data_IF_250547920090
#
_entry.id   IF_250547920090
#
_cell.length_a   1.000
_cell.length_b   1.000
_cell.length_c   1.000
_cell.angle_alpha   90.00
_cell.angle_beta   90.00
_cell.angle_gamma   90.00
#
_symmetry.space_group_name_H-M   'P 1'
#
loop_
_entity.id
_entity.type
_entity.pdbx_description
1 polymer ?
#
# COMPACT_ATOMS: atom_id res chain seq x y z
N UNK A 1 35.99 16.13 -33.26
CA UNK A 1 37.49 15.80 -33.37
C UNK A 1 37.65 15.73 -31.70
N UNK A 2 39.02 14.87 -31.04
CA UNK A 2 38.82 12.88 -32.13
C UNK A 2 37.88 12.39 -31.47
N UNK A 3 38.01 11.52 -32.20
CA UNK A 3 37.44 9.61 -31.96
C UNK A 3 38.18 8.76 -31.01
N UNK A 4 37.84 8.14 -30.78
CA UNK A 4 38.37 6.97 -29.89
C UNK A 4 37.77 5.78 -30.72
N UNK A 5 38.51 4.62 -31.34
CA UNK A 5 38.06 3.76 -32.05
C UNK A 5 37.83 2.63 -30.92
N UNK A 6 36.56 1.59 -32.02
CA UNK A 6 36.02 0.41 -31.95
C UNK A 6 37.12 -0.77 -31.73
N UNK A 7 37.07 -1.77 -31.09
CA UNK A 7 37.62 -3.07 -31.19
C UNK A 7 36.83 -4.24 -30.60
N UNK A 8 35.83 -4.81 -31.29
CA UNK A 8 35.50 -6.44 -31.07
C UNK A 8 36.10 -7.29 -30.78
N UNK A 9 36.55 -8.37 -29.47
CA UNK A 9 37.12 -9.38 -30.14
C UNK A 9 35.92 -10.28 -29.69
N UNK A 10 35.65 -11.12 -31.05
CA UNK A 10 35.08 -11.99 -31.09
C UNK A 10 36.11 -13.85 -30.76
N UNK A 11 35.44 -14.46 -29.57
CA UNK A 11 36.33 -15.59 -29.98
C UNK A 11 35.35 -16.96 -29.68
N UNK A 12 35.19 -17.25 -31.12
CA UNK A 12 35.08 -18.99 -31.38
C UNK A 12 36.11 -20.11 -31.12
N UNK A 13 35.80 -20.43 -30.21
CA UNK A 13 36.39 -22.42 -30.14
C UNK A 13 35.63 -23.47 -30.70
N UNK A 14 35.97 -24.24 -31.35
CA UNK A 14 35.20 -25.06 -32.22
C UNK A 14 35.09 -26.53 -30.95
N UNK A 15 33.92 -27.65 -31.59
CA UNK A 15 33.77 -28.33 -31.09
C UNK A 15 34.76 -29.68 -30.71
N UNK A 16 34.23 -30.71 -30.15
CA UNK A 16 34.81 -32.14 -30.39
C UNK A 16 33.64 -32.99 -29.80
N UNK A 17 32.88 -33.80 -30.16
CA UNK A 17 31.44 -34.88 -29.60
C UNK A 17 32.72 -36.09 -29.55
N UNK A 18 32.04 -37.25 -28.48
CA UNK A 18 32.51 -38.67 -28.94
C UNK A 18 31.04 -39.24 -28.62
N UNK A 19 30.48 -40.65 -29.22
CA UNK A 19 29.70 -41.26 -29.43
C UNK A 19 29.33 -42.04 -27.84
N UNK A 20 27.72 -41.83 -28.08
CA UNK A 20 27.12 -43.10 -27.56
C UNK A 20 27.51 -44.70 -27.55
N UNK A 21 26.81 -44.97 -25.89
CA UNK A 21 26.21 -46.04 -25.76
C UNK A 21 25.29 -46.42 -24.74
N UNK A 22 24.40 -47.28 -25.33
CA UNK A 22 23.15 -47.36 -25.24
C UNK A 22 23.45 -49.01 -24.30
N UNK A 23 22.33 -48.43 -22.85
CA UNK A 23 22.75 -49.83 -21.81
C UNK A 23 20.98 -49.78 -21.53
N UNK A 24 20.23 -50.49 -22.14
CA UNK A 24 18.77 -51.45 -21.98
C UNK A 24 19.21 -52.51 -20.72
N UNK A 25 18.92 -51.78 -19.60
CA UNK A 25 18.41 -53.07 -18.31
C UNK A 25 16.68 -52.96 -18.02
N UNK A 26 16.19 -54.30 -18.22
CA UNK A 26 14.66 -54.25 -17.85
C UNK A 26 15.15 -54.43 -16.73
N UNK A 27 13.83 -54.32 -15.74
CA UNK A 27 13.11 -55.28 -14.35
C UNK A 27 13.14 -54.74 -13.13
N UNK A 28 12.17 -54.10 -12.63
CA UNK A 28 12.21 -53.63 -11.56
C UNK A 28 10.89 -52.95 -11.25
N UNK A 29 9.43 -53.31 -11.03
CA UNK A 29 8.24 -52.48 -10.40
C UNK A 29 8.88 -52.13 -8.95
N UNK A 30 8.93 -50.71 -8.70
CA UNK A 30 8.28 -50.02 -7.49
C UNK A 30 7.05 -48.94 -8.00
N UNK A 31 5.82 -49.20 -6.80
CA UNK A 31 5.03 -47.91 -6.84
C UNK A 31 5.64 -47.03 -5.49
N UNK A 32 5.17 -45.67 -6.05
CA UNK A 32 5.02 -44.95 -4.83
C UNK A 32 6.16 -44.08 -3.95
N UNK A 33 5.77 -42.57 -4.97
CA UNK A 33 5.52 -41.47 -4.06
C UNK A 33 6.04 -40.54 -4.75
N UNK A 34 4.88 -39.55 -5.08
CA UNK A 34 4.72 -37.90 -5.40
C UNK A 34 6.01 -37.20 -4.34
N UNK A 35 6.27 -36.19 -5.29
CA UNK A 35 6.98 -35.13 -4.28
C UNK A 35 6.93 -34.08 -5.67
N UNK A 36 5.78 -33.32 -6.10
CA UNK A 36 5.47 -32.36 -7.16
C UNK A 36 4.39 -32.03 -6.83
N UNK A 37 3.93 -31.15 -5.37
CA UNK A 37 3.28 -30.81 -5.18
C UNK A 37 3.54 -29.70 -3.73
N UNK A 38 4.71 -29.28 -3.58
CA UNK A 38 5.23 -28.90 -2.35
C UNK A 38 5.56 -26.84 -2.70
N UNK A 39 4.32 -26.28 -3.50
CA UNK A 39 4.41 -24.50 -3.77
C UNK A 39 3.17 -24.21 -3.63
N UNK A 40 1.91 -24.92 -3.79
CA UNK A 40 0.32 -24.50 -2.88
C UNK A 40 -0.34 -24.72 -1.95
N UNK A 41 -0.11 -25.38 -1.17
CA UNK A 41 -0.38 -25.65 0.25
C UNK A 41 -0.67 -24.65 1.20
N UNK A 42 -0.01 -23.50 0.92
CA UNK A 42 0.09 -22.47 2.19
C UNK A 42 -0.83 -20.85 1.41
N UNK A 43 -1.98 -21.77 0.98
CA UNK A 43 -3.60 -20.77 0.79
C UNK A 43 -3.80 -21.16 2.27
N UNK A 44 -3.16 -20.90 2.88
CA UNK A 44 -3.52 -20.86 4.50
C UNK A 44 -4.63 -19.51 4.59
N UNK A 45 -6.48 -20.00 4.83
CA UNK A 45 -7.18 -18.69 4.45
C UNK A 45 -6.56 -17.89 5.34
N UNK A 46 -6.38 -16.39 4.66
CA UNK A 46 -6.22 -15.07 5.20
C UNK A 46 -7.26 -14.89 6.63
N UNK A 47 -6.71 -14.14 7.37
CA UNK A 47 -7.66 -13.59 8.64
C UNK A 47 -8.50 -12.66 7.93
N UNK A 48 -9.58 -12.84 8.95
CA UNK A 48 -10.55 -11.20 8.60
C UNK A 48 -9.97 -10.16 8.35
N UNK A 49 -8.80 -9.94 9.61
CA UNK A 49 -8.01 -8.47 9.42
C UNK A 49 -7.29 -8.59 7.93
N UNK A 50 -6.74 -9.90 7.41
CA UNK A 50 -5.36 -9.57 6.43
C UNK A 50 -6.33 -9.47 5.60
N UNK A 51 -7.87 -9.62 4.95
CA UNK A 51 -9.01 -9.74 4.21
C UNK A 51 -9.09 -8.27 3.97
N UNK A 52 -9.40 -8.14 5.31
CA UNK A 52 -10.10 -6.36 5.17
C UNK A 52 -9.00 -5.49 4.95
N UNK A 53 -7.32 -5.66 5.00
CA UNK A 53 -6.51 -4.85 4.47
C UNK A 53 -6.14 -4.99 3.28
N UNK A 54 -6.52 -6.25 2.20
CA UNK A 54 -6.40 -6.49 1.27
C UNK A 54 -7.93 -5.77 0.47
N UNK A 55 -9.06 -5.45 0.80
CA UNK A 55 -10.24 -4.93 0.52
C UNK A 55 -9.70 -3.27 0.51
N UNK A 56 -9.49 -2.74 1.81
CA UNK A 56 -9.01 -1.60 1.80
C UNK A 56 -7.65 -0.76 0.59
N UNK A 57 -6.90 -1.47 0.55
CA UNK A 57 -5.72 -1.49 -0.67
C UNK A 57 -6.34 -1.09 -1.92
N UNK A 58 -7.60 -1.96 -1.95
CA UNK A 58 -8.35 -2.00 -3.36
C UNK A 58 -8.97 -0.40 -3.05
N UNK A 59 -9.98 -0.58 -2.24
CA UNK A 59 -10.72 1.12 -2.01
C UNK A 59 -9.79 1.85 -1.96
N UNK A 60 -8.62 2.06 -1.88
CA UNK A 60 -7.62 3.95 -1.68
C UNK A 60 -7.13 3.44 -3.27
N UNK A 61 -7.17 2.37 -3.60
CA UNK A 61 -6.32 2.35 -5.25
C UNK A 61 -4.65 2.14 -5.28
N UNK A 62 -4.02 1.47 -4.37
CA UNK A 62 -2.76 1.18 -3.85
C UNK A 62 -2.21 0.21 -2.95
N UNK A 63 -1.43 -0.51 -3.69
CA UNK A 63 -0.95 -1.74 -3.41
C UNK A 63 0.21 -1.89 -2.35
N UNK A 64 0.22 -1.88 -1.22
CA UNK A 64 1.67 -1.74 -0.49
C UNK A 64 2.68 -2.76 -0.90
N UNK A 65 3.86 -1.98 -1.13
CA UNK A 65 4.96 -3.01 -1.13
C UNK A 65 5.31 -3.27 -0.06
N UNK A 66 5.48 -2.93 1.35
CA UNK A 66 5.20 -3.18 2.90
C UNK A 66 4.07 -3.27 3.44
N UNK A 67 3.22 -4.65 3.52
CA UNK A 67 2.13 -4.07 3.86
C UNK A 67 2.05 -4.23 5.60
N UNK A 68 3.44 -4.71 6.29
CA UNK A 68 3.40 -3.85 7.81
C UNK A 68 2.78 -2.64 7.99
N UNK A 69 3.21 -1.70 7.26
CA UNK A 69 2.69 -0.30 7.02
C UNK A 69 1.33 0.09 7.27
N UNK A 70 0.52 -0.45 6.36
CA UNK A 70 -1.16 -0.35 6.40
C UNK A 70 -1.81 -1.31 7.60
N UNK A 71 -0.81 -2.42 8.07
CA UNK A 71 -1.03 -3.35 9.38
C UNK A 71 -1.32 -2.01 10.55
N UNK A 72 0.29 -1.29 10.62
CA UNK A 72 0.98 -0.50 11.66
C UNK A 72 -0.83 0.78 11.44
N UNK A 73 -0.50 1.34 10.27
CA UNK A 73 -2.13 2.40 9.86
C UNK A 73 -3.29 2.01 10.87
N UNK A 74 -3.94 0.42 10.50
CA UNK A 74 -4.96 0.33 11.22
C UNK A 74 -4.92 -0.16 12.72
N UNK A 75 -3.55 0.09 13.78
CA UNK A 75 -3.62 -0.21 14.94
C UNK A 75 -3.65 0.78 15.56
N UNK A 76 -4.63 1.33 16.52
CA UNK A 76 -4.66 2.35 17.16
C UNK A 76 -3.72 2.19 18.68
N UNK A 77 -3.05 3.10 19.38
CA UNK A 77 -2.21 3.35 20.47
C UNK A 77 -3.32 2.23 21.66
N UNK A 78 -4.34 2.14 21.77
CA UNK A 78 -5.18 1.46 22.58
C UNK A 78 -4.98 -0.17 22.58
N UNK A 79 -4.63 -0.58 21.20
CA UNK A 79 -4.37 -1.48 20.91
C UNK A 79 -3.09 -1.94 21.61
N UNK A 80 -1.92 -1.48 21.09
CA UNK A 80 -0.42 -2.34 20.56
C UNK A 80 0.46 -0.43 21.34
N UNK A 81 1.24 -0.70 21.29
CA UNK A 81 2.61 0.23 21.62
C UNK A 81 3.13 0.42 19.74
N UNK A 82 3.14 -0.60 19.07
CA UNK A 82 3.11 -0.48 17.99
C UNK A 82 2.43 -0.28 16.72
N UNK A 83 2.10 1.08 17.18
CA UNK A 83 0.59 1.97 16.45
C UNK A 83 0.62 3.22 15.58
N UNK A 84 -0.31 3.53 15.09
CA UNK A 84 -0.56 4.36 13.65
C UNK A 84 -0.18 5.89 14.47
N UNK A 85 -0.06 6.15 15.80
CA UNK A 85 0.06 7.81 15.82
C UNK A 85 1.01 8.54 15.24
N UNK A 86 2.50 8.29 15.17
CA UNK A 86 3.53 8.52 14.61
C UNK A 86 2.72 8.62 12.59
N UNK A 87 2.34 7.84 12.04
CA UNK A 87 1.67 7.63 10.76
C UNK A 87 0.81 8.53 11.09
N UNK A 88 0.14 8.63 11.78
CA UNK A 88 -0.87 9.85 11.67
C UNK A 88 -0.51 11.32 11.57
N UNK A 89 0.44 11.82 12.25
CA UNK A 89 1.44 12.77 12.17
C UNK A 89 2.02 13.02 11.20
N UNK A 90 2.66 12.12 10.50
CA UNK A 90 2.79 12.33 9.08
C UNK A 90 1.97 12.62 8.38
N UNK A 91 0.62 11.58 7.92
CA UNK A 91 -0.09 11.62 6.91
C UNK A 91 -1.14 13.01 7.18
N UNK A 92 -1.15 13.27 9.02
CA UNK A 92 -1.86 15.01 8.25
C UNK A 92 -0.84 15.69 7.68
N UNK A 93 0.66 15.51 7.96
CA UNK A 93 1.25 16.74 6.92
C UNK A 93 1.23 16.80 5.81
N UNK A 94 1.16 15.63 5.30
CA UNK A 94 1.34 14.77 3.66
C UNK A 94 0.17 15.51 3.21
N UNK A 95 -1.13 15.35 4.05
CA UNK A 95 -2.79 15.88 3.78
C UNK A 95 -2.78 17.30 3.42
N UNK A 96 -2.11 17.99 4.45
CA UNK A 96 -2.27 19.57 4.68
C UNK A 96 -1.34 20.45 3.27
N UNK A 97 -0.27 19.29 2.71
CA UNK A 97 0.95 20.26 1.94
C UNK A 97 0.19 19.81 0.30
N UNK A 98 -0.69 18.55 0.24
CA UNK A 98 -1.52 18.14 -0.99
C UNK A 98 -2.31 19.21 -0.89
N UNK A 99 -3.28 19.68 -0.18
CA UNK A 99 -3.99 20.62 -0.25
C UNK A 99 -3.42 22.15 -0.41
N UNK A 100 -2.32 22.01 -0.06
CA UNK A 100 -1.65 23.37 -0.24
C UNK A 100 -1.14 23.60 -1.56
N UNK A 101 -0.25 22.56 -2.37
CA UNK A 101 0.28 22.22 -3.17
C UNK A 101 -0.81 22.72 -4.25
N UNK A 102 -1.96 21.68 -4.59
CA UNK A 102 -2.88 22.25 -5.29
C UNK A 102 -4.13 22.74 -5.34
N UNK A 103 -3.81 23.78 -4.27
CA UNK A 103 -4.57 25.24 -4.24
C UNK A 103 -3.76 25.94 -4.55
N UNK A 104 -2.59 26.00 -4.35
CA UNK A 104 -1.59 26.78 -5.48
C UNK A 104 -1.38 26.57 -6.69
N UNK A 105 -1.28 25.45 -7.14
CA UNK A 105 -1.16 25.42 -8.68
C UNK A 105 -2.53 24.93 -9.77
N UNK A 106 -4.14 25.35 -8.22
CA UNK A 106 -5.09 26.20 -9.46
C UNK A 106 -5.18 27.43 -9.41
N UNK A 107 -4.61 27.82 -8.56
CA UNK A 107 -4.87 29.49 -8.78
C UNK A 107 -3.49 30.36 -7.43
N UNK A 108 -2.43 30.67 -8.05
CA UNK A 108 -1.18 31.59 -7.65
C UNK A 108 -1.40 32.48 -6.82
N UNK A 109 -2.68 33.33 -6.82
CA UNK A 109 -2.91 34.46 -6.43
C UNK A 109 -3.46 34.25 -5.24
N UNK A 110 -3.91 33.02 -4.76
CA UNK A 110 -5.06 32.79 -3.73
C UNK A 110 -4.23 33.76 -2.21
N UNK A 111 -5.09 34.22 -1.95
CA UNK A 111 -4.86 34.59 -0.11
C UNK A 111 -4.05 33.57 1.12
N UNK A 112 -3.52 34.20 1.71
CA UNK A 112 -2.59 33.19 3.07
C UNK A 112 -4.25 32.90 3.97
N UNK A 113 -5.42 33.72 3.62
CA UNK A 113 -6.11 33.19 4.56
C UNK A 113 -6.73 32.02 4.06
N UNK A 114 -7.27 32.76 2.52
CA UNK A 114 -8.37 31.47 2.23
C UNK A 114 -7.34 30.37 2.01
N UNK A 115 -6.07 29.87 1.78
CA UNK A 115 -4.98 28.95 1.56
C UNK A 115 -5.25 28.25 2.97
N UNK A 116 -5.06 29.08 4.31
CA UNK A 116 -5.12 28.46 5.82
C UNK A 116 -6.67 27.89 6.26
N UNK A 117 -7.80 28.84 5.67
CA UNK A 117 -9.08 27.96 5.49
C UNK A 117 -9.30 26.49 4.85
N UNK A 118 -9.12 26.02 3.39
CA UNK A 118 -8.87 25.30 2.60
C UNK A 118 -7.93 23.99 3.68
N UNK A 119 -7.08 24.56 4.16
CA UNK A 119 -6.20 23.21 4.72
C UNK A 119 -6.92 23.60 6.62
N UNK A 120 -7.25 23.89 6.53
CA UNK A 120 -8.20 23.59 8.08
C UNK A 120 -9.27 22.87 7.88
N UNK A 121 -10.00 23.26 6.70
CA UNK A 121 -11.03 22.72 6.11
C UNK A 121 -11.19 21.16 5.88
N UNK A 122 -9.87 20.88 5.72
CA UNK A 122 -9.36 19.25 5.41
C UNK A 122 -9.00 18.41 6.78
N UNK A 123 -8.76 19.83 7.47
CA UNK A 123 -8.15 18.86 8.88
C UNK A 123 -9.30 18.81 9.69
N UNK A 124 -10.33 19.09 9.69
CA UNK A 124 -11.34 19.05 10.62
C UNK A 124 -11.29 17.60 10.80
N UNK A 125 -11.61 16.79 12.18
CA UNK A 125 -11.84 15.75 12.43
C UNK A 125 -13.44 15.26 11.72
N UNK A 126 -14.39 15.88 12.78
CA UNK A 126 -15.73 15.43 12.29
C UNK A 126 -16.08 15.14 10.91
N UNK A 127 -15.85 16.86 10.73
CA UNK A 127 -16.63 16.77 9.07
C UNK A 127 -16.02 16.71 8.04
N UNK A 128 -15.04 16.18 7.48
CA UNK A 128 -13.61 16.04 6.92
C UNK A 128 -13.17 14.58 7.05
N UNK A 129 -12.20 14.37 7.58
CA UNK A 129 -11.11 13.28 7.94
C UNK A 129 -11.63 11.83 8.36
N UNK A 130 -12.55 12.02 9.60
CA UNK A 130 -13.64 11.24 9.78
C UNK A 130 -14.59 10.07 9.36
N UNK A 131 -14.93 11.87 8.75
CA UNK A 131 -15.95 11.29 7.53
C UNK A 131 -15.78 10.31 5.99
N UNK A 132 -14.69 11.03 5.80
CA UNK A 132 -13.63 10.20 5.04
C UNK A 132 -13.74 8.52 5.29
N UNK A 133 -12.74 8.75 6.59
CA UNK A 133 -12.27 6.92 7.09
C UNK A 133 -13.70 6.25 7.04
N UNK A 134 -14.71 6.92 7.77
CA UNK A 134 -15.88 6.06 7.82
C UNK A 134 -16.58 5.57 6.55
N UNK A 135 -16.51 6.70 5.48
CA UNK A 135 -16.60 6.20 4.12
C UNK A 135 -15.87 4.80 3.43
N UNK A 136 -14.80 4.80 3.51
CA UNK A 136 -13.59 3.84 3.77
C UNK A 136 -14.05 2.49 4.27
N UNK A 137 -14.75 2.50 5.58
CA UNK A 137 -15.16 1.68 6.49
C UNK A 137 -14.00 1.49 7.68
N UNK A 138 -13.25 2.18 7.61
CA UNK A 138 -12.12 1.94 8.51
C UNK A 138 -12.45 1.84 10.11
N UNK A 139 -13.55 2.45 10.51
CA UNK A 139 -14.28 2.15 11.89
C UNK A 139 -14.34 0.24 11.91
N UNK A 140 -14.28 -0.39 10.78
CA UNK A 140 -14.94 -1.43 11.19
C UNK A 140 -13.03 -2.66 11.35
N UNK A 141 -12.03 -2.13 10.76
CA UNK A 141 -10.76 -2.62 9.92
C UNK A 141 -9.79 -2.14 11.30
N UNK A 142 -9.83 -0.80 11.67
CA UNK A 142 -9.13 -0.30 12.83
C UNK A 142 -9.00 -1.23 14.38
N UNK A 143 -8.25 -1.93 14.40
CA UNK A 143 -7.59 -2.54 15.88
C UNK A 143 -7.90 -1.70 17.22
N UNK A 144 -8.46 -1.93 18.14
CA UNK A 144 -8.55 -0.95 19.40
C UNK A 144 -9.07 -1.98 20.52
N UNK A 145 -8.23 -1.78 21.87
CA UNK A 145 -8.78 -2.63 22.59
C UNK A 145 -10.19 -2.20 23.34
N UNK A 146 -10.85 -3.11 24.08
CA UNK A 146 -12.16 -3.37 24.51
C UNK A 146 -12.69 -2.12 25.01
N UNK A 147 -11.73 -1.54 25.58
CA UNK A 147 -12.35 -0.29 26.11
C UNK A 147 -12.45 1.30 25.26
N UNK A 148 -11.61 0.74 24.10
CA UNK A 148 -11.85 1.85 23.36
C UNK A 148 -12.56 1.97 21.66
N UNK A 149 -13.60 2.87 21.82
CA UNK A 149 -14.75 2.57 20.65
C UNK A 149 -14.22 2.79 19.04
N UNK A 150 -14.43 2.52 18.51
CA UNK A 150 -13.34 2.11 17.00
C UNK A 150 -14.42 3.04 16.00
N UNK A 151 -15.36 3.61 15.89
CA UNK A 151 -16.37 4.77 15.48
C UNK A 151 -16.09 6.15 16.12
N UNK A 152 -15.14 6.13 17.31
CA UNK A 152 -15.26 7.32 17.46
C UNK A 152 -14.22 8.02 16.75
N UNK A 153 -14.48 9.50 16.37
CA UNK A 153 -14.20 10.28 15.38
C UNK A 153 -12.52 10.83 15.38
N UNK A 154 -12.00 10.73 16.14
CA UNK A 154 -10.67 11.02 16.44
C UNK A 154 -9.42 9.70 16.20
N UNK A 155 -10.16 8.69 16.22
CA UNK A 155 -9.81 6.79 16.31
C UNK A 155 -10.03 7.09 14.80
N UNK A 156 -11.08 7.09 14.59
CA UNK A 156 -11.04 6.79 12.64
C UNK A 156 -10.33 8.25 11.80
N UNK A 157 -10.09 9.33 12.51
CA UNK A 157 -9.53 10.26 11.43
C UNK A 157 -7.89 10.07 11.55
N UNK A 158 -7.42 9.31 12.69
CA UNK A 158 -6.02 8.89 13.16
C UNK A 158 -5.32 8.02 12.19
N UNK A 159 -6.35 6.93 11.89
CA UNK A 159 -6.07 5.77 11.11
C UNK A 159 -6.73 6.13 9.63
N UNK A 160 -7.20 7.10 9.39
CA UNK A 160 -7.46 7.40 7.81
C UNK A 160 -6.33 8.14 7.62
N UNK A 161 -5.80 9.45 8.19
CA UNK A 161 -4.45 10.67 8.31
C UNK A 161 -3.00 9.10 7.67
N UNK A 162 -3.10 8.15 9.00
CA UNK A 162 -2.23 7.04 9.26
C UNK A 162 -1.73 6.27 7.79
N UNK A 163 -3.24 5.99 6.89
CA UNK A 163 -2.86 5.24 5.88
C UNK A 163 -2.39 5.82 4.56
N UNK A 164 -2.70 7.52 5.10
CA UNK A 164 -1.49 8.13 4.09
C UNK A 164 0.01 8.36 4.20
N UNK A 165 -0.26 8.54 5.76
CA UNK A 165 1.34 8.51 6.35
C UNK A 165 2.12 7.05 5.81
N UNK A 166 1.40 6.09 5.68
CA UNK A 166 1.65 4.96 5.54
C UNK A 166 2.23 4.93 3.97
N UNK A 167 1.50 5.34 2.79
CA UNK A 167 1.65 5.14 1.90
C UNK A 167 3.16 5.96 1.70
N UNK A 168 3.06 7.19 2.02
CA UNK A 168 4.37 8.34 1.90
C UNK A 168 5.68 7.54 2.32
N UNK A 169 5.42 6.37 3.41
CA UNK A 169 6.55 5.61 3.61
C UNK A 169 6.98 4.48 2.93
N UNK A 170 6.23 4.03 2.30
CA UNK A 170 5.91 2.95 1.48
C UNK A 170 6.75 3.43 -0.05
N UNK A 171 6.25 4.71 -0.54
CA UNK A 171 6.68 5.07 -1.94
C UNK A 171 8.22 5.75 -1.84
N UNK A 172 8.16 6.80 -0.69
CA UNK A 172 9.20 7.54 -0.41
C UNK A 172 9.10 8.68 -0.20
N UNK A 173 7.77 9.10 -1.31
CA UNK A 173 7.22 10.45 -1.84
C UNK A 173 6.02 10.69 -1.21
N UNK A 174 6.31 11.91 -0.33
CA UNK A 174 4.77 12.58 0.18
C UNK A 174 3.25 12.91 -1.38
N UNK A 175 4.00 13.36 -2.39
CA UNK A 175 3.27 13.32 -3.33
C UNK A 175 2.33 12.47 -3.77
N UNK A 176 3.26 10.58 -3.86
CA UNK A 176 2.32 9.96 -4.29
C UNK A 176 1.00 9.67 -3.57
N UNK A 177 1.35 9.83 -2.19
CA UNK A 177 0.50 9.62 -0.92
C UNK A 177 -0.91 11.06 -1.12
N UNK A 178 -0.23 12.22 -1.18
CA UNK A 178 -1.05 12.92 -1.78
C UNK A 178 -2.41 12.43 -2.88
N UNK A 179 -1.89 12.23 -3.95
CA UNK A 179 -2.23 11.82 -5.30
C UNK A 179 -3.70 10.78 -4.66
N UNK A 180 -3.31 9.66 -4.34
CA UNK A 180 -3.69 8.43 -3.06
C UNK A 180 -4.73 9.24 -2.27
N UNK A 181 -4.71 10.44 -1.65
CA UNK A 181 -5.42 10.97 -1.19
C UNK A 181 -6.83 11.71 -1.19
N UNK A 182 -6.20 12.37 -2.79
CA UNK A 182 -7.30 13.24 -3.69
C UNK A 182 -8.41 12.57 -4.38
N UNK A 183 -8.03 11.12 -4.45
CA UNK A 183 -8.98 9.95 -5.07
C UNK A 183 -9.86 9.40 -4.29
N UNK A 184 -9.66 9.19 -3.01
CA UNK A 184 -10.21 9.31 -1.94
C UNK A 184 -11.46 10.27 -1.17
N UNK A 185 -10.78 11.13 -1.69
CA UNK A 185 -11.25 12.77 -0.86
C UNK A 185 -12.40 13.30 -1.13
N UNK A 186 -13.42 13.26 -1.52
CA UNK A 186 -15.00 13.85 -1.62
C UNK A 186 -15.64 12.81 -2.63
N UNK A 187 -15.09 11.21 -2.44
CA UNK A 187 -15.86 10.52 -2.88
C UNK A 187 -16.05 9.91 -4.25
N UNK A 188 -14.87 9.85 -4.83
CA UNK A 188 -14.30 9.43 -6.36
C UNK A 188 -14.50 7.79 -6.20
N UNK A 189 -14.19 7.01 -5.14
CA UNK A 189 -14.32 5.89 -4.87
C UNK A 189 -15.81 5.18 -4.49
N UNK A 190 -16.27 4.87 -5.50
CA UNK A 190 -17.57 4.52 -5.48
C UNK A 190 -18.44 4.05 -6.64
N UNK A 191 -17.42 4.14 -7.81
CA UNK A 191 -18.37 3.70 -8.82
C UNK A 191 -18.16 1.92 -9.33
N UNK A 192 -18.20 1.58 -8.38
CA UNK A 192 -17.95 -0.22 -8.27
C UNK A 192 -18.54 -0.77 -7.17
N UNK A 193 -19.81 -1.00 -6.89
CA UNK A 193 -20.61 -1.93 -6.12
C UNK A 193 -21.91 -1.63 -5.62
N UNK A 194 -22.29 -1.61 -7.17
CA UNK A 194 -23.81 -2.02 -6.89
C UNK A 194 -24.35 -3.27 -7.75
N UNK A 195 -24.40 -4.62 -7.17
CA UNK A 195 -24.90 -5.21 -7.96
C UNK A 195 -25.05 -6.32 -6.52
#
# INVERSE_FOLDING_TARGET
MPRRRFALAAVFVLAILPHIQFIVSAGGFVQGLANDEQHDLISIRSSPFETALETLQVQIGYKYKKIGLLRRAMTHASFSEENNKALSILGANVIETSVSMRSLESNLEISAKELNRRISDVSKVESSCAADGKRLGLHKVVRVSPKTDSSAPLVVCGAFRAVFGAIALDTEKADDAGECFWRVHGGQVGGALAM
#
